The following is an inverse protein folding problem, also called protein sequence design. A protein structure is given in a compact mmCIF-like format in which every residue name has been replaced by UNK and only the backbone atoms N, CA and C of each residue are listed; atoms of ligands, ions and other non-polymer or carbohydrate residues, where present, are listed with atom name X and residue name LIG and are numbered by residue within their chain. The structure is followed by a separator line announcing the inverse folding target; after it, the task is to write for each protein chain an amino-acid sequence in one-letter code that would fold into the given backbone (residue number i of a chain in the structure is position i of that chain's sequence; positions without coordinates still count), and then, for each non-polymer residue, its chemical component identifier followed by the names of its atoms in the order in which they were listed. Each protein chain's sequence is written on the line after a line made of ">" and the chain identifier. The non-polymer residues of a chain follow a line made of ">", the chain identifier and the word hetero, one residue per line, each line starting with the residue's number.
data_IF_000269622398
#
_entry.id   IF_000269622398
#
_cell.length_a   1.000
_cell.length_b   1.000
_cell.length_c   1.000
_cell.angle_alpha   90.00
_cell.angle_beta   90.00
_cell.angle_gamma   90.00
#
_symmetry.space_group_name_H-M   'P 1'
#
loop_
_entity.id
_entity.type
_entity.pdbx_description
1 polymer ?
#
# COMPACT_ATOMS: atom_id res chain seq x y z
N UNK A 1 15.89 43.03 -58.55
CA UNK A 1 16.61 42.28 -58.05
C UNK A 1 16.90 42.00 -56.46
N UNK A 2 16.12 42.11 -55.69
CA UNK A 2 16.12 41.76 -54.18
C UNK A 2 15.57 40.87 -53.85
N UNK A 3 13.95 40.56 -54.56
CA UNK A 3 13.55 39.83 -53.96
C UNK A 3 14.29 37.96 -54.39
N UNK A 4 15.01 37.67 -55.40
CA UNK A 4 15.74 36.39 -55.35
C UNK A 4 16.47 35.78 -54.16
N UNK A 5 17.08 37.31 -54.06
CA UNK A 5 18.14 37.30 -52.68
C UNK A 5 17.89 36.56 -51.51
N UNK A 6 16.35 37.51 -51.05
CA UNK A 6 15.86 37.04 -49.67
C UNK A 6 15.28 35.76 -50.15
N UNK A 7 14.47 35.16 -51.15
CA UNK A 7 14.24 34.00 -51.24
C UNK A 7 15.45 32.72 -50.88
N UNK A 8 16.37 32.88 -51.66
CA UNK A 8 17.55 31.90 -51.82
C UNK A 8 18.22 32.39 -49.78
N UNK A 9 18.29 33.29 -49.17
CA UNK A 9 19.13 33.07 -47.65
C UNK A 9 17.69 32.42 -47.09
N UNK A 10 16.27 32.58 -47.60
CA UNK A 10 15.47 32.46 -46.48
C UNK A 10 15.24 30.36 -46.89
N UNK A 11 15.94 29.80 -47.73
CA UNK A 11 15.55 28.68 -47.99
C UNK A 11 17.03 27.85 -47.23
N UNK A 12 18.42 28.71 -47.33
CA UNK A 12 19.18 28.47 -46.78
C UNK A 12 19.22 28.25 -45.00
N UNK A 13 19.04 29.11 -44.86
CA UNK A 13 18.28 29.57 -43.57
C UNK A 13 17.46 28.20 -42.79
N UNK A 14 16.60 27.49 -43.67
CA UNK A 14 15.36 26.51 -43.38
C UNK A 14 16.29 25.06 -43.71
N UNK A 15 17.20 24.99 -44.73
CA UNK A 15 17.70 23.82 -44.96
C UNK A 15 18.30 23.75 -43.85
N UNK A 16 19.37 25.09 -42.96
CA UNK A 16 20.05 24.77 -41.70
C UNK A 16 19.66 24.19 -40.25
N UNK A 17 18.23 24.67 -40.12
CA UNK A 17 17.58 24.30 -39.50
C UNK A 17 16.89 22.74 -39.40
N UNK A 18 16.62 22.55 -40.43
CA UNK A 18 16.26 21.26 -40.89
C UNK A 18 17.37 20.02 -40.64
N UNK A 19 18.51 20.32 -40.89
CA UNK A 19 19.60 19.89 -40.45
C UNK A 19 19.68 19.72 -39.37
N UNK A 20 19.56 21.08 -38.81
CA UNK A 20 19.87 20.91 -37.10
C UNK A 20 18.89 19.86 -36.35
N UNK A 21 17.53 19.58 -36.82
CA UNK A 21 16.36 19.28 -36.08
C UNK A 21 17.01 17.36 -35.97
N UNK A 22 17.27 16.88 -36.86
CA UNK A 22 17.80 16.09 -37.16
C UNK A 22 18.84 14.74 -36.35
N UNK A 23 19.46 15.51 -34.94
CA UNK A 23 20.74 15.23 -34.33
C UNK A 23 20.29 15.54 -32.62
N UNK A 24 19.19 15.14 -32.03
CA UNK A 24 19.25 15.43 -30.73
C UNK A 24 18.35 14.19 -30.03
N UNK A 25 17.59 13.41 -30.69
CA UNK A 25 17.11 12.32 -29.83
C UNK A 25 17.68 11.01 -30.65
N UNK A 26 18.55 10.63 -30.01
CA UNK A 26 19.12 9.14 -30.24
C UNK A 26 19.12 8.83 -28.86
N UNK A 27 17.53 8.05 -28.32
CA UNK A 27 17.23 7.45 -27.35
C UNK A 27 18.16 6.03 -27.32
N UNK A 28 19.08 5.96 -26.38
CA UNK A 28 19.87 5.02 -26.20
C UNK A 28 19.13 4.09 -25.31
N UNK A 29 18.09 3.17 -25.78
CA UNK A 29 17.92 2.23 -25.30
C UNK A 29 18.76 0.87 -25.08
N UNK A 30 19.48 1.28 -23.68
CA UNK A 30 20.60 0.30 -23.12
C UNK A 30 19.91 -1.52 -22.86
N UNK A 31 19.45 -2.14 -23.75
CA UNK A 31 18.91 -3.51 -23.42
C UNK A 31 20.53 -4.33 -22.41
N UNK A 32 20.01 -4.43 -21.48
CA UNK A 32 20.70 -4.69 -20.45
C UNK A 32 20.49 -6.17 -20.63
N UNK A 33 21.58 -7.28 -21.73
CA UNK A 33 21.15 -8.58 -20.92
C UNK A 33 21.81 -9.25 -20.01
N UNK A 34 21.37 -9.67 -19.27
CA UNK A 34 21.57 -10.49 -17.92
C UNK A 34 21.54 -12.31 -18.11
N UNK A 35 22.73 -12.86 -18.24
CA UNK A 35 22.82 -14.20 -17.96
C UNK A 35 22.58 -14.71 -16.80
N UNK A 36 21.62 -15.91 -16.50
CA UNK A 36 21.36 -16.92 -15.26
C UNK A 36 21.43 -18.43 -15.58
N UNK A 37 22.35 -18.85 -15.34
CA UNK A 37 23.07 -19.60 -15.00
C UNK A 37 22.16 -20.65 -14.08
N UNK A 38 21.82 -22.16 -14.03
CA UNK A 38 20.78 -22.73 -13.36
C UNK A 38 21.70 -24.44 -13.10
N UNK A 39 21.94 -24.59 -12.27
CA UNK A 39 22.34 -26.05 -11.89
C UNK A 39 21.31 -26.77 -11.68
N UNK A 40 20.43 -27.76 -11.90
CA UNK A 40 19.54 -28.88 -11.76
C UNK A 40 19.98 -30.10 -11.39
N UNK A 41 21.32 -30.37 -11.08
CA UNK A 41 21.91 -31.63 -10.59
C UNK A 41 21.63 -31.77 -9.19
N UNK A 42 21.32 -33.59 -9.20
CA UNK A 42 20.33 -33.39 -7.38
C UNK A 42 21.55 -33.82 -6.34
N UNK A 43 22.41 -33.62 -7.06
CA UNK A 43 23.68 -33.49 -5.81
C UNK A 43 24.29 -32.34 -5.08
N UNK A 44 23.18 -30.92 -5.71
CA UNK A 44 22.94 -29.93 -4.89
C UNK A 44 21.75 -29.49 -4.18
N UNK A 45 21.13 -30.49 -4.58
CA UNK A 45 19.52 -30.65 -4.09
C UNK A 45 19.17 -30.55 -2.70
N UNK A 46 18.57 -29.57 -2.09
CA UNK A 46 17.29 -29.87 -0.52
C UNK A 46 16.46 -29.88 -1.09
N UNK A 47 15.87 -30.63 -0.23
CA UNK A 47 13.98 -30.49 -0.08
C UNK A 47 13.69 -29.03 0.69
N UNK A 48 12.89 -28.78 0.21
CA UNK A 48 12.06 -27.15 0.75
C UNK A 48 11.36 -27.73 1.63
N UNK A 49 11.73 -27.02 2.73
CA UNK A 49 10.83 -27.79 4.05
C UNK A 49 9.39 -27.16 3.69
N UNK A 50 8.45 -27.84 3.97
CA UNK A 50 7.15 -27.48 3.86
C UNK A 50 5.98 -26.09 4.59
N UNK A 51 7.31 -25.73 5.76
CA UNK A 51 7.00 -24.61 6.69
C UNK A 51 8.03 -23.70 5.94
N UNK A 52 8.37 -23.56 4.80
CA UNK A 52 9.23 -22.09 4.53
C UNK A 52 8.47 -21.20 4.17
N UNK A 53 7.23 -21.10 4.02
CA UNK A 53 5.99 -20.24 4.06
C UNK A 53 5.00 -20.45 5.10
N UNK A 54 4.22 -19.20 5.66
CA UNK A 54 3.77 -19.32 6.73
C UNK A 54 2.91 -17.76 6.91
N UNK A 55 1.80 -17.53 7.83
CA UNK A 55 1.50 -16.46 8.50
C UNK A 55 1.75 -16.62 9.78
N UNK A 56 2.02 -14.92 10.14
CA UNK A 56 2.04 -14.22 11.40
C UNK A 56 1.10 -13.51 11.94
N UNK A 57 0.40 -13.39 13.10
CA UNK A 57 -0.72 -12.72 13.49
C UNK A 57 -0.83 -12.34 15.09
N UNK A 58 -1.20 -11.01 15.04
CA UNK A 58 -1.01 -9.89 16.18
C UNK A 58 -2.08 -9.14 15.79
N UNK A 59 -2.87 -8.71 16.73
CA UNK A 59 -4.27 -7.94 17.25
C UNK A 59 -2.91 -6.48 16.61
N UNK A 60 -3.23 -6.16 15.92
CA UNK A 60 -2.56 -5.27 14.84
C UNK A 60 -3.72 -4.43 13.93
N UNK A 61 -3.53 -3.64 13.88
CA UNK A 61 -5.00 -2.84 12.56
C UNK A 61 -6.10 -3.34 12.14
N UNK A 62 -6.59 -4.23 13.19
CA UNK A 62 -7.69 -4.82 13.24
C UNK A 62 -7.95 -5.88 12.16
N UNK A 63 -6.53 -6.53 12.61
CA UNK A 63 -6.44 -8.01 12.02
C UNK A 63 -7.05 -9.27 12.81
N UNK A 64 -7.44 -8.80 14.23
CA UNK A 64 -8.28 -9.73 14.41
C UNK A 64 -9.92 -9.08 14.57
N UNK A 65 -9.98 -8.62 15.62
CA UNK A 65 -11.19 -7.57 15.58
C UNK A 65 -11.30 -6.77 14.69
N UNK A 66 -12.34 -6.78 13.61
CA UNK A 66 -12.65 -5.99 12.64
C UNK A 66 -11.69 -6.54 11.44
N UNK A 67 -11.23 -7.32 11.46
CA UNK A 67 -10.61 -8.27 10.26
C UNK A 67 -10.95 -10.02 10.49
N UNK A 68 -10.48 -10.59 10.56
CA UNK A 68 -10.63 -11.67 10.84
C UNK A 68 -11.55 -12.88 11.21
N UNK A 69 -12.03 -12.40 12.35
CA UNK A 69 -12.85 -12.34 13.58
C UNK A 69 -14.41 -11.75 12.77
N UNK A 70 -14.90 -12.68 12.78
CA UNK A 70 -16.34 -12.61 11.55
C UNK A 70 -17.07 -11.75 12.60
N UNK A 71 -17.11 -10.91 14.07
CA UNK A 71 -18.06 -10.26 14.36
C UNK A 71 -18.01 -9.08 13.72
N UNK A 72 -19.42 -8.34 13.72
CA UNK A 72 -19.36 -6.97 12.88
C UNK A 72 -19.77 -6.03 13.67
N UNK A 73 -20.12 -6.47 15.19
CA UNK A 73 -20.35 -5.09 16.12
C UNK A 73 -19.31 -4.94 16.76
N UNK A 74 -18.39 -3.66 16.77
CA UNK A 74 -17.37 -3.35 17.28
C UNK A 74 -17.94 -2.86 18.46
N UNK A 75 -16.84 -2.92 19.71
CA UNK A 75 -16.80 -2.65 21.06
C UNK A 75 -18.03 -3.03 21.61
N UNK A 76 -19.10 -4.52 20.88
CA UNK A 76 -19.93 -5.11 21.71
C UNK A 76 -20.22 -5.02 23.35
N UNK A 77 -18.65 -5.02 24.19
CA UNK A 77 -18.46 -5.42 25.46
C UNK A 77 -18.34 -4.57 25.90
N UNK A 78 -18.64 -2.89 25.39
CA UNK A 78 -18.04 -1.97 26.25
C UNK A 78 -16.71 -1.74 26.78
N UNK A 79 -15.50 -2.83 25.80
CA UNK A 79 -14.54 -3.01 26.53
C UNK A 79 -13.30 -2.46 25.66
N UNK A 80 -13.84 -1.43 24.58
CA UNK A 80 -13.01 -0.76 24.12
C UNK A 80 -12.62 1.05 25.63
N UNK A 81 -11.70 0.54 25.79
CA UNK A 81 -10.68 1.33 26.84
C UNK A 81 -9.59 0.51 27.62
N UNK A 82 -8.94 1.68 27.96
CA UNK A 82 -7.45 1.51 28.61
C UNK A 82 -7.34 1.21 29.93
N UNK A 83 -6.68 0.71 30.68
CA UNK A 83 -6.53 0.92 32.14
C UNK A 83 -6.76 2.10 32.93
N UNK A 84 -6.65 3.24 32.65
CA UNK A 84 -7.14 4.80 33.04
C UNK A 84 -8.38 5.19 31.86
N UNK A 85 -9.33 4.30 31.19
CA UNK A 85 -10.31 5.49 31.15
C UNK A 85 -11.49 3.82 31.36
N UNK A 86 -12.10 4.78 31.46
CA UNK A 86 -13.97 3.98 32.18
C UNK A 86 -14.22 3.56 30.53
N UNK A 87 -15.12 2.80 30.09
CA UNK A 87 -15.58 2.13 28.88
C UNK A 87 -16.37 2.94 27.83
N UNK A 88 -14.89 3.38 26.34
CA UNK A 88 -15.12 4.10 25.78
C UNK A 88 -16.94 3.43 25.16
N UNK A 89 -17.51 4.33 25.07
CA UNK A 89 -18.93 4.29 24.15
C UNK A 89 -18.54 4.36 22.75
N UNK A 90 -18.01 4.65 22.27
CA UNK A 90 -17.56 4.58 20.46
C UNK A 90 -17.92 3.25 20.15
N UNK A 91 -18.06 3.12 18.76
CA UNK A 91 -18.80 4.01 17.96
C UNK A 91 -20.13 3.39 18.60
N UNK A 92 -20.97 3.37 19.34
CA UNK A 92 -22.33 3.64 19.80
C UNK A 92 -22.57 4.84 20.05
N UNK A 93 -23.92 5.30 19.26
CA UNK A 93 -24.62 5.91 19.02
C UNK A 93 -25.88 6.20 19.35
N UNK A 94 -27.07 7.19 20.20
CA UNK A 94 -28.28 6.96 20.57
C UNK A 94 -28.94 7.80 19.25
N UNK A 95 -30.23 6.10 19.08
CA UNK A 95 -31.03 7.10 18.18
C UNK A 95 -32.60 7.42 18.85
N UNK A 96 -32.72 8.77 18.32
CA UNK A 96 -34.17 9.17 18.87
C UNK A 96 -33.43 10.56 20.19
N UNK A 97 -34.75 11.20 21.06
CA UNK A 97 -34.51 11.68 21.63
C UNK A 97 -34.38 11.40 23.73
N UNK A 98 -33.88 10.53 23.67
CA UNK A 98 -32.88 9.78 24.97
C UNK A 98 -31.62 10.59 24.99
N UNK A 99 -31.24 11.12 26.05
CA UNK A 99 -30.19 12.02 26.23
C UNK A 99 -29.08 11.45 27.85
N UNK A 100 -29.35 10.42 28.35
CA UNK A 100 -28.78 9.66 28.90
C UNK A 100 -28.41 7.74 29.12
N UNK A 101 -27.37 7.89 29.19
CA UNK A 101 -27.06 6.20 29.10
C UNK A 101 -26.90 5.89 30.35
N UNK A 102 -27.13 5.33 30.89
CA UNK A 102 -26.78 4.53 32.90
C UNK A 102 -26.05 3.28 32.65
N UNK A 103 -24.70 3.37 32.55
CA UNK A 103 -23.85 1.76 33.20
C UNK A 103 -24.07 1.44 34.28
N UNK A 104 -25.11 0.06 33.93
CA UNK A 104 -25.08 -0.88 35.34
C UNK A 104 -24.09 -1.75 35.71
N UNK A 105 -23.80 -2.10 36.46
CA UNK A 105 -22.56 -3.16 37.02
C UNK A 105 -22.59 -3.99 36.54
N UNK A 106 -21.48 -4.19 35.84
CA UNK A 106 -20.95 -5.37 34.63
C UNK A 106 -21.90 -6.65 34.91
N UNK A 107 -22.10 -7.52 34.08
CA UNK A 107 -22.74 -9.03 33.88
C UNK A 107 -22.32 -9.94 34.60
N UNK A 108 -20.42 -9.72 34.21
CA UNK A 108 -19.40 -10.63 34.78
C UNK A 108 -18.29 -10.12 35.09
N UNK A 109 -17.83 -10.49 36.21
CA UNK A 109 -16.33 -9.63 36.93
C UNK A 109 -15.20 -9.95 35.50
N UNK A 110 -14.17 -8.49 35.33
CA UNK A 110 -13.81 -8.15 34.77
C UNK A 110 -12.40 -9.22 34.95
N UNK A 111 -12.33 -10.14 33.95
CA UNK A 111 -11.06 -11.12 34.10
C UNK A 111 -9.52 -10.60 34.11
N UNK A 112 -8.91 -10.11 35.14
CA UNK A 112 -7.46 -9.53 35.30
C UNK A 112 -6.97 -10.30 34.74
N UNK A 113 -6.67 -9.64 33.46
CA UNK A 113 -5.57 -10.33 32.49
C UNK A 113 -4.08 -10.79 32.87
N UNK A 114 -3.67 -11.95 32.75
CA UNK A 114 -2.61 -12.25 33.93
C UNK A 114 -0.99 -11.73 32.27
N UNK A 115 -0.32 -10.55 32.01
CA UNK A 115 0.27 -10.07 31.44
C UNK A 115 2.02 -10.66 31.96
#
# INVERSE_FOLDING_TARGET
>A
MASKQVYSCAIIIALLFSVSWNGLAKELESTHTARLDVDASWKLARKIPETLFGLFFEEINHAGAGGVWAELVSNRGFEAGGPHTPSNIDPWSIIGDATTTTTTKPFYPKQVGVG
#
